data_IF_772687494705
#
_entry.id   IF_772687494705
#
_cell.length_a   1.000
_cell.length_b   1.000
_cell.length_c   1.000
_cell.angle_alpha   90.00
_cell.angle_beta   90.00
_cell.angle_gamma   90.00
#
_symmetry.space_group_name_H-M   'P 1'
#
loop_
_entity.id
_entity.type
_entity.pdbx_description
1 polymer ?
#
# COMPACT_ATOMS: atom_id res chain seq x y z
N UNK A 1 4.04 22.93 37.29
CA UNK A 1 3.00 22.57 36.34
C UNK A 1 3.38 23.09 34.83
N UNK A 2 3.00 21.84 33.64
CA UNK A 2 3.19 22.42 32.80
C UNK A 2 1.52 22.64 32.61
N UNK A 3 1.26 23.21 31.58
CA UNK A 3 -0.40 23.93 30.65
C UNK A 3 0.14 23.65 29.60
N UNK A 4 -0.76 23.41 28.60
CA UNK A 4 -1.11 22.81 26.93
C UNK A 4 -2.53 23.10 26.58
N UNK A 5 -2.20 24.25 26.10
CA UNK A 5 -3.49 25.14 25.26
C UNK A 5 -3.62 24.47 23.84
N UNK A 6 -5.41 23.63 23.66
CA UNK A 6 -5.17 23.11 22.24
C UNK A 6 -6.22 23.69 22.09
N UNK A 7 -6.33 24.02 20.64
CA UNK A 7 -7.26 24.55 20.08
C UNK A 7 -8.84 24.65 20.12
N UNK A 8 -8.89 23.36 19.96
CA UNK A 8 -10.26 22.14 19.89
C UNK A 8 -10.23 21.28 21.01
N UNK A 9 -11.54 20.59 21.65
CA UNK A 9 -11.34 19.68 22.70
C UNK A 9 -11.02 18.30 22.24
N UNK A 10 -11.47 17.82 21.30
CA UNK A 10 -11.39 16.94 20.13
C UNK A 10 -9.54 16.48 20.07
N UNK A 11 -8.61 17.67 20.29
CA UNK A 11 -7.24 17.05 20.18
C UNK A 11 -6.97 16.82 21.80
N UNK A 12 -7.69 17.51 22.54
CA UNK A 12 -7.15 17.62 23.92
C UNK A 12 -7.28 16.22 24.61
N UNK A 13 -8.45 15.58 24.19
CA UNK A 13 -9.46 15.08 25.18
C UNK A 13 -8.52 13.34 24.72
N UNK A 14 -8.00 12.96 23.53
CA UNK A 14 -6.93 11.73 23.67
C UNK A 14 -5.55 11.93 24.38
N UNK A 15 -5.24 12.81 24.35
CA UNK A 15 -3.62 13.12 25.05
C UNK A 15 -4.40 12.68 26.21
N UNK A 16 -5.43 13.85 27.16
CA UNK A 16 -5.62 13.62 28.65
C UNK A 16 -6.12 12.35 28.89
N UNK A 17 -6.71 11.23 27.88
CA UNK A 17 -6.84 10.04 28.50
C UNK A 17 -5.47 9.62 28.75
N UNK A 18 -4.81 8.84 27.45
CA UNK A 18 -3.85 8.52 27.27
C UNK A 18 -2.85 8.87 28.20
N UNK A 19 -2.31 10.31 28.85
CA UNK A 19 -1.83 10.80 30.08
C UNK A 19 -2.19 10.10 31.12
N UNK A 20 -4.22 10.14 31.38
CA UNK A 20 -4.78 9.77 32.90
C UNK A 20 -4.62 8.03 32.79
N UNK A 21 -4.34 7.12 31.73
CA UNK A 21 -4.88 5.97 31.60
C UNK A 21 -2.94 5.06 31.98
N UNK A 22 -2.00 6.09 31.67
CA UNK A 22 -0.53 5.56 31.55
C UNK A 22 0.06 5.91 32.99
N UNK A 23 -0.23 7.14 33.52
CA UNK A 23 0.65 7.53 34.84
C UNK A 23 0.19 6.61 35.69
N UNK A 24 0.77 5.36 36.38
CA UNK A 24 0.90 4.75 37.19
C UNK A 24 1.44 5.38 38.89
N UNK A 25 0.50 5.86 38.79
CA UNK A 25 0.44 6.94 40.00
C UNK A 25 -0.77 6.81 41.07
N UNK A 26 -0.77 6.36 42.61
CA UNK A 26 -1.46 5.42 43.04
C UNK A 26 -3.01 7.01 43.08
N UNK A 27 -2.98 8.05 42.90
CA UNK A 27 -4.05 9.30 42.19
C UNK A 27 -3.77 9.91 41.02
N UNK A 28 -3.99 9.69 40.06
CA UNK A 28 -3.60 10.08 38.77
C UNK A 28 -4.87 11.35 38.49
N UNK A 29 -5.60 11.14 39.07
CA UNK A 29 -6.77 12.34 39.16
C UNK A 29 -5.83 13.78 39.70
N UNK A 30 -5.04 13.23 40.54
CA UNK A 30 -5.00 14.46 41.11
C UNK A 30 -3.37 15.53 40.56
N UNK A 31 -2.90 15.05 39.16
CA UNK A 31 -1.44 15.52 38.64
C UNK A 31 -1.87 15.76 36.97
N UNK A 32 -3.10 15.40 36.71
CA UNK A 32 -3.50 16.04 35.56
C UNK A 32 -5.20 16.47 35.57
N UNK A 33 -5.32 17.54 35.01
CA UNK A 33 -6.60 18.43 34.49
C UNK A 33 -6.74 18.36 33.37
N UNK A 34 -8.16 18.48 33.15
CA UNK A 34 -9.08 19.01 32.08
C UNK A 34 -9.37 20.29 32.44
N UNK A 35 -9.50 21.27 31.87
CA UNK A 35 -10.49 22.01 32.16
C UNK A 35 -11.68 22.09 31.69
N UNK A 36 -13.00 22.70 32.76
CA UNK A 36 -14.36 22.13 32.05
C UNK A 36 -14.55 23.43 30.91
N UNK A 37 -14.27 24.60 30.92
CA UNK A 37 -14.94 25.39 30.04
C UNK A 37 -13.49 25.73 28.86
N UNK A 38 -12.33 25.24 28.87
CA UNK A 38 -11.34 25.81 28.12
C UNK A 38 -10.64 24.23 27.35
N UNK A 39 -10.29 23.63 26.78
CA UNK A 39 -9.27 22.32 26.14
C UNK A 39 -7.68 23.03 26.39
N UNK A 40 -8.14 22.99 28.10
CA UNK A 40 -6.49 23.47 28.71
C UNK A 40 -6.21 22.00 29.37
N UNK A 41 -4.95 21.67 29.40
CA UNK A 41 -4.71 20.09 30.10
C UNK A 41 -3.59 20.97 31.13
N UNK A 42 -3.74 20.61 32.64
CA UNK A 42 -2.90 21.08 33.71
C UNK A 42 -2.12 19.89 33.35
N UNK A 43 -1.03 19.67 34.03
CA UNK A 43 0.45 18.62 34.75
C UNK A 43 0.94 18.89 35.71
N UNK A 44 0.67 18.63 36.61
CA UNK A 44 1.20 19.12 38.03
C UNK A 44 2.62 18.52 38.22
N UNK A 45 3.39 19.17 38.00
CA UNK A 45 5.25 18.72 37.71
C UNK A 45 5.99 18.77 39.21
N UNK A 46 4.95 18.85 40.54
CA UNK A 46 6.25 19.16 41.57
C UNK A 46 5.99 18.43 42.67
N UNK A 47 4.91 17.38 42.00
CA UNK A 47 4.92 15.86 42.67
C UNK A 47 5.66 14.80 41.88
N UNK A 48 6.15 15.24 40.57
CA UNK A 48 6.49 14.00 39.65
C UNK A 48 8.20 13.64 39.51
N UNK A 49 8.10 12.59 40.28
CA UNK A 49 9.79 12.02 39.17
C UNK A 49 10.67 12.42 38.67
N UNK A 50 11.38 12.23 37.84
CA UNK A 50 11.81 12.53 36.87
C UNK A 50 11.95 11.45 35.85
N UNK A 51 11.49 10.25 36.05
CA UNK A 51 10.94 9.13 35.58
C UNK A 51 9.37 9.45 34.93
N UNK A 52 8.87 9.83 35.39
CA UNK A 52 7.18 10.42 35.34
C UNK A 52 7.38 11.43 34.22
N UNK A 53 7.96 12.38 34.81
CA UNK A 53 8.12 13.86 33.74
C UNK A 53 8.77 12.82 32.47
N UNK A 54 9.72 12.18 32.03
CA UNK A 54 10.42 11.54 30.77
C UNK A 54 8.94 10.65 30.17
N UNK A 55 8.12 10.28 31.07
CA UNK A 55 6.93 9.13 30.55
C UNK A 55 6.02 10.54 29.90
N UNK A 56 5.59 11.44 30.28
CA UNK A 56 4.43 12.63 29.62
C UNK A 56 5.27 12.64 28.40
N UNK A 57 6.53 12.89 28.40
CA UNK A 57 7.23 13.02 27.38
C UNK A 57 6.94 12.08 26.17
N UNK A 58 7.13 11.04 26.27
CA UNK A 58 6.95 9.92 25.66
C UNK A 58 5.24 9.39 25.48
N UNK A 59 4.48 9.97 25.99
CA UNK A 59 2.90 9.96 25.90
C UNK A 59 2.71 10.46 24.99
N UNK A 60 3.02 12.43 25.30
CA UNK A 60 3.13 13.16 24.65
C UNK A 60 3.42 12.92 22.63
N UNK A 61 4.94 12.20 22.57
CA UNK A 61 4.90 11.50 21.37
C UNK A 61 4.54 10.62 21.28
N UNK A 62 3.45 9.60 21.52
CA UNK A 62 2.65 9.03 21.20
C UNK A 62 1.37 9.23 20.24
N UNK A 63 1.12 10.14 21.66
CA UNK A 63 -0.21 10.47 20.69
C UNK A 63 -0.19 11.93 19.70
N UNK A 64 0.76 12.57 19.26
CA UNK A 64 1.81 12.63 18.10
C UNK A 64 1.57 12.15 16.96
N UNK A 65 2.45 11.12 17.16
CA UNK A 65 2.51 9.74 16.20
C UNK A 65 1.22 9.13 15.78
N UNK A 66 0.73 8.66 16.88
CA UNK A 66 -0.13 7.59 16.46
C UNK A 66 -2.13 8.23 16.18
N UNK A 67 -2.12 9.76 16.46
CA UNK A 67 -3.03 10.28 17.04
C UNK A 67 -3.63 11.39 16.06
N UNK A 68 -2.55 12.44 16.09
CA UNK A 68 -2.59 13.54 14.87
C UNK A 68 -1.90 13.36 13.96
N UNK A 69 -1.22 12.45 13.30
CA UNK A 69 -0.17 12.21 12.03
C UNK A 69 -1.61 11.86 11.25
N UNK A 70 -2.43 10.76 11.80
CA UNK A 70 -3.87 10.46 10.69
C UNK A 70 -4.62 11.88 10.06
N UNK A 71 -4.70 12.46 11.25
CA UNK A 71 -5.76 13.68 11.45
C UNK A 71 -4.88 14.70 10.95
N UNK A 72 -3.75 14.79 10.35
CA UNK A 72 -3.18 16.02 9.18
C UNK A 72 -2.57 15.46 7.97
N UNK A 73 -2.64 13.25 7.84
CA UNK A 73 -2.67 13.36 6.68
C UNK A 73 -3.94 13.55 6.35
N UNK A 74 -5.17 13.03 6.40
CA UNK A 74 -6.49 13.63 6.48
C UNK A 74 -6.77 14.71 5.62
N UNK A 75 -5.87 16.13 6.60
CA UNK A 75 -5.68 17.00 6.10
C UNK A 75 -5.53 17.64 5.24
N UNK A 76 -4.23 17.22 4.62
CA UNK A 76 -3.32 17.76 3.49
C UNK A 76 -3.80 17.03 2.41
N UNK A 77 -4.48 15.73 2.28
CA UNK A 77 -5.75 14.93 1.62
C UNK A 77 -6.64 15.76 0.75
N UNK A 78 -7.39 16.41 1.99
CA UNK A 78 -8.85 17.21 1.65
C UNK A 78 -8.64 18.46 1.31
N UNK A 79 -7.61 19.80 2.12
CA UNK A 79 -7.12 20.69 2.12
C UNK A 79 -6.29 20.88 0.54
N UNK A 80 -4.94 20.57 0.71
CA UNK A 80 -3.70 20.66 0.18
C UNK A 80 -4.06 19.89 -1.50
N UNK A 81 -5.10 18.76 -1.40
CA UNK A 81 -5.32 17.81 -2.68
C UNK A 81 -5.96 17.77 -3.46
N UNK A 82 -7.65 18.02 -2.61
CA UNK A 82 -8.79 18.25 -2.98
C UNK A 82 -9.04 16.89 -3.02
N UNK A 83 -8.44 16.04 -2.27
CA UNK A 83 -9.53 14.71 -2.29
C UNK A 83 -10.66 14.68 -1.17
N UNK A 84 -12.07 14.57 -2.04
CA UNK A 84 -13.47 14.14 -1.01
C UNK A 84 -13.79 13.29 -1.13
N UNK A 85 -13.53 12.19 -1.79
CA UNK A 85 -14.24 11.32 -1.31
C UNK A 85 -13.23 9.88 -0.38
N UNK A 86 -14.13 9.74 0.22
CA UNK A 86 -13.31 8.94 2.05
C UNK A 86 -12.91 7.81 1.29
N UNK A 87 -13.54 6.96 0.64
CA UNK A 87 -13.08 5.50 0.00
C UNK A 87 -11.61 5.92 -0.55
N UNK A 88 -11.93 7.17 -1.60
CA UNK A 88 -10.05 7.22 -2.17
C UNK A 88 -9.29 7.83 -1.07
N UNK A 89 -9.62 8.59 -0.02
CA UNK A 89 -8.59 8.92 1.17
C UNK A 89 -7.94 7.76 1.82
N UNK A 90 -9.16 6.84 2.10
CA UNK A 90 -8.44 5.71 3.36
C UNK A 90 -7.73 4.38 2.35
N UNK A 91 -7.62 4.67 0.83
CA UNK A 91 -7.09 4.10 0.50
C UNK A 91 -5.50 4.67 -0.07
N UNK A 92 -5.32 5.78 0.52
CA UNK A 92 -4.12 6.60 -0.34
C UNK A 92 -3.83 6.59 1.46
N UNK A 93 -4.48 6.66 2.45
CA UNK A 93 -3.71 6.58 3.98
C UNK A 93 -3.17 5.07 4.24
N UNK A 94 -4.28 4.05 3.78
CA UNK A 94 -3.48 2.75 3.64
C UNK A 94 -2.25 2.09 3.04
N UNK A 95 -2.23 3.28 2.08
CA UNK A 95 -0.30 3.13 1.38
C UNK A 95 0.35 3.42 2.22
N UNK A 96 0.01 5.22 3.13
CA UNK A 96 1.60 6.03 3.61
C UNK A 96 1.55 4.72 4.90
N UNK A 97 0.26 4.28 5.54
CA UNK A 97 0.69 3.31 6.47
C UNK A 97 1.45 2.21 6.35
N UNK A 98 1.53 1.57 5.18
CA UNK A 98 2.52 0.41 4.38
C UNK A 98 4.18 0.92 4.41
N UNK A 99 3.79 2.29 3.91
CA UNK A 99 5.36 3.08 3.84
C UNK A 99 5.89 3.00 5.32
N UNK A 100 5.33 3.84 6.69
CA UNK A 100 5.60 3.72 7.80
C UNK A 100 5.83 2.80 8.38
N UNK A 101 5.33 1.37 8.30
CA UNK A 101 5.39 0.01 8.77
C UNK A 101 6.66 -0.46 8.03
N UNK A 102 7.03 0.20 6.84
CA UNK A 102 8.22 -0.69 6.00
C UNK A 102 8.00 -1.45 5.36
N UNK A 103 6.69 -1.48 5.06
CA UNK A 103 6.21 -2.74 3.92
C UNK A 103 6.65 -2.53 2.85
N UNK A 104 6.56 -1.26 2.26
CA UNK A 104 6.89 -0.71 1.12
C UNK A 104 8.28 0.00 0.67
N UNK A 105 9.46 -0.54 1.29
CA UNK A 105 10.81 -0.49 1.09
C UNK A 105 11.44 0.50 0.45
N UNK A 106 10.95 -0.07 -0.72
CA UNK A 106 11.56 1.08 -2.05
C UNK A 106 11.16 2.52 -2.12
N UNK A 107 9.55 2.80 -1.64
CA UNK A 107 9.17 4.12 -1.77
C UNK A 107 9.29 4.17 0.20
N UNK A 108 9.80 3.94 0.68
CA UNK A 108 10.25 4.60 2.15
C UNK A 108 11.43 5.04 2.11
N UNK A 109 12.75 4.08 0.87
CA UNK A 109 13.80 5.26 0.47
C UNK A 109 13.81 5.95 -0.14
N UNK A 110 12.61 6.30 -0.53
CA UNK A 110 12.55 7.45 -1.52
C UNK A 110 12.14 8.99 -0.28
N UNK A 111 11.47 8.51 0.86
CA UNK A 111 11.65 9.99 1.81
C UNK A 111 12.92 9.39 2.77
N UNK A 112 13.66 8.75 2.80
CA UNK A 112 14.79 7.87 4.25
C UNK A 112 15.92 9.38 3.95
N UNK A 113 15.54 9.84 5.46
CA UNK A 113 16.73 10.99 5.60
C UNK A 113 17.39 10.76 6.81
N UNK A 114 18.81 10.87 6.73
CA UNK A 114 19.34 9.81 8.00
C UNK A 114 19.39 10.43 9.59
N UNK A 115 18.58 11.56 9.31
CA UNK A 115 18.44 12.23 10.86
C UNK A 115 16.96 12.48 11.19
N UNK A 116 16.24 11.03 10.81
CA UNK A 116 14.68 11.44 10.80
C UNK A 116 13.61 11.13 11.91
N UNK A 117 14.69 9.46 13.32
CA UNK A 117 13.48 9.75 13.91
C UNK A 117 13.98 10.52 15.29
N UNK A 118 14.71 11.29 15.43
CA UNK A 118 14.63 12.21 16.31
C UNK A 118 13.94 13.48 16.47
N UNK A 119 13.84 14.04 15.11
CA UNK A 119 12.72 15.50 15.23
C UNK A 119 11.76 16.03 16.10
N UNK A 120 11.33 14.91 16.28
CA UNK A 120 9.94 15.24 16.80
C UNK A 120 10.16 15.09 18.55
N UNK A 121 11.16 13.60 19.01
CA UNK A 121 11.13 13.98 19.73
C UNK A 121 12.63 15.12 20.55
N UNK A 122 13.24 15.41 19.65
CA UNK A 122 14.23 16.54 19.83
C UNK A 122 13.21 18.25 20.24
N UNK A 123 12.33 18.09 19.43
CA UNK A 123 11.62 19.43 19.30
C UNK A 123 10.69 19.25 20.77
N UNK A 124 10.13 18.50 21.04
CA UNK A 124 9.17 17.67 22.49
C UNK A 124 10.50 17.90 23.52
N UNK A 125 11.37 17.22 23.32
CA UNK A 125 12.02 17.65 24.58
C UNK A 125 12.96 18.79 24.93
N UNK A 126 13.26 19.57 24.06
CA UNK A 126 13.59 20.85 24.02
C UNK A 126 12.14 21.70 24.73
N UNK A 127 10.99 21.22 24.27
CA UNK A 127 10.04 22.39 24.55
C UNK A 127 9.24 21.88 25.98
N UNK A 128 8.84 21.09 26.15
CA UNK A 128 8.57 20.73 27.12
C UNK A 128 9.27 20.55 28.55
N UNK A 129 9.36 21.85 28.89
CA UNK A 129 10.19 21.65 30.60
C UNK A 129 9.30 21.54 31.60
N UNK A 130 9.84 21.28 32.91
CA UNK A 130 9.05 21.86 34.38
C UNK A 130 8.48 22.93 34.00
N UNK A 131 6.97 23.98 34.27
CA UNK A 131 7.01 25.04 34.80
C UNK A 131 6.62 25.78 33.39
N UNK A 132 6.38 25.21 32.71
CA UNK A 132 5.86 25.85 30.96
C UNK A 132 4.40 25.67 30.85
N UNK A 133 3.91 26.56 29.66
CA UNK A 133 2.61 26.77 29.62
C UNK A 133 3.06 27.20 28.16
N UNK A 134 2.32 26.56 27.16
CA UNK A 134 2.38 26.54 25.50
C UNK A 134 0.83 26.32 24.68
N UNK A 135 0.69 26.56 23.79
CA UNK A 135 -0.13 26.26 22.58
C UNK A 135 0.55 25.03 21.81
N UNK A 136 -0.64 23.73 21.69
CA UNK A 136 -0.05 22.87 20.71
C UNK A 136 -0.07 23.20 19.46
N UNK A 137 -1.05 23.98 19.09
CA UNK A 137 -1.10 24.37 17.45
C UNK A 137 0.05 25.36 17.27
N UNK A 138 0.43 26.10 17.94
CA UNK A 138 1.81 27.26 18.02
C UNK A 138 3.02 26.20 18.06
N UNK A 139 2.52 24.91 18.65
CA UNK A 139 4.24 23.93 18.47
C UNK A 139 4.43 23.25 17.02
N UNK A 140 2.97 22.93 16.59
CA UNK A 140 2.68 22.42 15.62
C UNK A 140 3.18 23.12 14.59
N UNK A 141 2.90 24.62 14.21
CA UNK A 141 3.04 25.54 13.27
C UNK A 141 4.54 26.09 13.27
N UNK A 142 4.97 26.21 14.28
CA UNK A 142 6.87 26.94 14.46
C UNK A 142 8.05 25.72 14.56
N UNK A 143 7.28 24.80 15.83
CA UNK A 143 8.36 23.72 16.24
C UNK A 143 8.34 22.69 15.12
N UNK A 144 7.47 21.97 14.84
CA UNK A 144 7.40 20.82 14.02
C UNK A 144 6.98 21.09 12.59
N UNK A 145 7.60 22.11 11.70
CA UNK A 145 7.30 22.27 10.53
C UNK A 145 7.81 21.31 9.77
N UNK A 146 9.33 21.69 10.01
CA UNK A 146 10.30 19.90 9.16
C UNK A 146 9.40 18.55 9.59
N UNK A 147 8.68 18.74 10.78
CA UNK A 147 8.05 17.26 10.76
C UNK A 147 6.94 17.28 9.57
N UNK A 148 5.88 18.26 9.92
CA UNK A 148 4.99 18.44 8.90
C UNK A 148 5.20 17.80 7.40
N UNK A 149 6.06 19.15 7.25
CA UNK A 149 7.09 19.07 5.87
C UNK A 149 7.10 17.26 5.21
N UNK A 150 7.33 16.69 5.97
CA UNK A 150 7.86 14.98 6.01
C UNK A 150 6.65 14.58 6.12
N UNK A 151 5.50 14.91 6.58
CA UNK A 151 4.10 14.02 5.75
C UNK A 151 3.32 14.62 4.92
N UNK A 152 3.25 15.62 4.39
CA UNK A 152 3.40 15.99 2.94
C UNK A 152 3.81 15.56 1.99
N UNK A 153 5.55 15.27 2.19
CA UNK A 153 6.28 13.92 1.45
C UNK A 153 5.80 12.95 1.07
N UNK A 154 4.61 12.26 2.24
CA UNK A 154 4.72 10.81 2.28
C UNK A 154 3.13 10.68 1.79
N UNK A 155 2.65 11.91 2.04
CA UNK A 155 1.25 12.43 1.05
C UNK A 155 1.05 12.25 0.15
N UNK A 156 2.05 13.02 -0.79
CA UNK A 156 2.72 13.30 -2.19
C UNK A 156 2.53 11.81 -3.05
N UNK A 157 3.83 11.10 -2.07
CA UNK A 157 4.08 9.85 -3.08
C UNK A 157 3.28 9.05 -2.95
N UNK A 158 2.26 9.13 -1.73
CA UNK A 158 1.07 7.88 -1.53
C UNK A 158 -0.10 8.20 -2.35
N UNK A 159 -0.03 9.73 -3.07
CA UNK A 159 -0.92 9.82 -4.09
C UNK A 159 -0.37 9.24 -5.63
N UNK A 160 1.20 9.50 -5.88
CA UNK A 160 1.48 9.35 -6.92
C UNK A 160 1.12 7.69 -7.00
N UNK A 161 1.50 7.07 -5.84
CA UNK A 161 1.94 5.46 -5.78
C UNK A 161 0.55 4.78 -6.37
N UNK A 162 -0.81 5.36 -5.20
CA UNK A 162 -2.22 5.09 -5.47
C UNK A 162 -2.79 5.28 -6.95
N UNK A 163 -2.17 6.89 -7.81
CA UNK A 163 -2.69 6.78 -9.02
C UNK A 163 -2.07 5.72 -10.25
N UNK A 164 -0.53 5.11 -9.89
CA UNK A 164 -0.54 4.21 -10.59
C UNK A 164 -0.73 2.78 -10.46
N UNK A 165 -1.43 2.46 -9.48
CA UNK A 165 -2.38 1.41 -8.65
C UNK A 165 -3.54 1.58 -9.93
N UNK A 166 -3.95 2.86 -9.89
CA UNK A 166 -5.49 3.07 -10.89
C UNK A 166 -5.26 2.76 -12.06
N UNK A 167 -4.20 3.61 -12.62
CA UNK A 167 -3.83 3.67 -14.13
C UNK A 167 -3.63 2.01 -14.51
N UNK A 168 -2.90 1.22 -13.77
CA UNK A 168 -2.63 -0.32 -13.78
C UNK A 168 -3.71 -0.98 -13.92
N UNK A 169 -5.01 -0.60 -12.87
CA UNK A 169 -6.42 -1.33 -12.84
C UNK A 169 -7.33 -0.49 -13.94
N UNK A 170 -7.30 0.35 -14.52
CA UNK A 170 -7.73 0.64 -15.73
C UNK A 170 -6.73 -0.08 -17.19
N UNK A 171 -6.14 0.42 -17.23
CA UNK A 171 -5.02 -0.30 -18.53
C UNK A 171 -5.50 -2.01 -18.73
N UNK A 172 -5.40 -2.95 -16.94
CA UNK A 172 -5.67 -4.25 -17.22
C UNK A 172 -7.66 -4.34 -17.50
N UNK A 173 -8.28 -3.77 -17.33
CA UNK A 173 -9.53 -3.65 -17.73
C UNK A 173 -10.14 -3.18 -19.23
N UNK A 174 -9.23 -2.07 -20.03
CA UNK A 174 -8.94 -2.26 -21.48
C UNK A 174 -8.61 -3.48 -21.87
N UNK A 175 -7.45 -3.73 -21.28
CA UNK A 175 -7.56 -5.60 -21.73
C UNK A 175 -8.27 -6.22 -21.85
N UNK A 176 -9.01 -6.19 -21.22
CA UNK A 176 -10.38 -7.58 -20.41
C UNK A 176 -11.71 -6.96 -21.70
N UNK A 177 -11.97 -5.37 -21.96
CA UNK A 177 -12.61 -5.34 -22.68
C UNK A 177 -12.12 -5.74 -24.45
N UNK A 178 -10.98 -5.56 -24.75
CA UNK A 178 -9.81 -5.86 -25.86
C UNK A 178 -10.37 -7.16 -26.22
N UNK A 179 -10.53 -8.36 -24.86
CA UNK A 179 -10.40 -9.85 -25.34
C UNK A 179 -12.04 -10.09 -25.34
N UNK A 180 -13.02 -9.34 -25.09
CA UNK A 180 -14.57 -9.58 -24.79
C UNK A 180 -15.16 -9.47 -26.10
N UNK A 181 -14.22 -8.57 -26.85
CA UNK A 181 -14.98 -8.72 -28.68
C UNK A 181 -14.35 -9.47 -29.12
N UNK A 182 -13.55 -10.42 -28.84
CA UNK A 182 -12.93 -11.45 -29.92
C UNK A 182 -13.63 -12.71 -29.87
N UNK A 183 -13.74 -13.72 -30.89
CA UNK A 183 -13.65 -14.76 -30.89
C UNK A 183 -12.27 -16.16 -30.46
N UNK A 184 -12.33 -17.09 -29.31
CA UNK A 184 -11.05 -17.56 -29.55
C UNK A 184 -10.30 -18.04 -30.65
N UNK A 185 -9.23 -17.82 -30.98
CA UNK A 185 -8.70 -18.91 -32.10
C UNK A 185 -8.47 -20.30 -31.66
N UNK A 186 -8.29 -20.40 -30.20
CA UNK A 186 -7.95 -21.49 -29.66
C UNK A 186 -9.01 -21.61 -28.76
N UNK A 187 -9.42 -22.92 -28.50
CA UNK A 187 -10.54 -23.22 -26.97
C UNK A 187 -9.64 -23.65 -25.70
N UNK A 188 -8.58 -23.96 -25.87
CA UNK A 188 -7.62 -24.75 -24.83
C UNK A 188 -6.17 -24.32 -25.11
N UNK A 189 -5.44 -23.80 -24.45
CA UNK A 189 -4.11 -23.25 -24.45
C UNK A 189 -3.46 -23.77 -23.02
N UNK A 190 -2.12 -24.51 -23.08
CA UNK A 190 -1.19 -24.64 -21.85
C UNK A 190 0.27 -24.04 -22.06
N UNK A 191 -0.27 -23.46 -21.05
CA UNK A 191 1.32 -22.43 -20.84
C UNK A 191 2.25 -23.21 -20.08
N UNK A 192 3.74 -23.26 -20.31
CA UNK A 192 4.76 -24.02 -19.33
C UNK A 192 6.15 -22.89 -18.75
N UNK A 193 5.28 -22.12 -17.59
CA UNK A 193 6.61 -20.97 -17.32
C UNK A 193 7.33 -21.68 -16.51
N UNK A 194 8.71 -22.02 -17.05
CA UNK A 194 10.12 -22.41 -16.02
C UNK A 194 11.13 -21.32 -16.58
N UNK A 195 12.67 -22.01 -17.12
CA UNK A 195 12.99 -21.15 -17.47
C UNK A 195 12.53 -20.43 -18.45
N UNK A 196 12.30 -20.76 -19.19
CA UNK A 196 11.42 -20.08 -20.90
C UNK A 196 9.71 -20.43 -20.41
N UNK A 197 8.92 -19.52 -21.07
CA UNK A 197 8.27 -19.45 -21.72
C UNK A 197 7.04 -20.18 -22.90
N UNK A 198 7.15 -21.62 -23.00
CA UNK A 198 6.20 -22.42 -23.83
C UNK A 198 4.92 -22.67 -24.04
N UNK A 199 4.19 -22.81 -25.16
CA UNK A 199 2.80 -22.90 -25.89
C UNK A 199 2.23 -23.86 -26.19
N UNK A 200 1.45 -24.56 -26.07
CA UNK A 200 0.88 -25.67 -25.94
C UNK A 200 -0.51 -25.81 -26.14
N UNK A 201 -0.63 -26.38 -27.63
CA UNK A 201 -2.98 -26.56 -28.01
C UNK A 201 -3.04 -27.00 -26.98
N UNK A 202 -4.29 -27.40 -27.22
CA UNK A 202 -5.52 -28.97 -26.56
C UNK A 202 -4.36 -29.89 -26.71
N UNK A 203 -4.25 -30.62 -27.89
CA UNK A 203 -3.55 -31.88 -27.97
C UNK A 203 -1.92 -31.81 -27.39
N UNK A 204 -1.62 -30.98 -26.88
CA UNK A 204 0.00 -30.86 -26.25
C UNK A 204 0.98 -30.38 -27.25
N UNK A 205 0.42 -29.98 -28.52
CA UNK A 205 1.38 -30.05 -29.22
C UNK A 205 1.81 -28.54 -29.41
N UNK A 206 3.39 -27.92 -29.64
CA UNK A 206 4.05 -27.06 -29.17
C UNK A 206 3.59 -26.35 -29.88
N UNK A 207 3.19 -24.87 -29.43
CA UNK A 207 2.52 -23.95 -30.65
C UNK A 207 4.43 -22.63 -30.86
N UNK A 208 5.02 -22.68 -31.97
CA UNK A 208 6.05 -22.85 -32.04
C UNK A 208 6.36 -21.04 -32.10
N UNK A 209 7.15 -20.37 -31.23
CA UNK A 209 7.14 -19.00 -31.35
C UNK A 209 7.04 -18.29 -33.28
N UNK A 210 7.59 -18.78 -34.07
CA UNK A 210 6.97 -18.18 -35.26
C UNK A 210 5.92 -18.48 -35.33
N UNK A 211 4.84 -19.32 -34.89
CA UNK A 211 3.54 -19.20 -34.99
C UNK A 211 2.67 -18.63 -34.16
N UNK A 212 3.21 -18.09 -32.89
CA UNK A 212 2.85 -16.79 -32.09
C UNK A 212 2.68 -15.76 -32.94
N UNK A 213 3.92 -15.31 -33.29
CA UNK A 213 4.00 -13.94 -33.70
C UNK A 213 3.44 -14.03 -34.99
N UNK A 214 2.80 -14.41 -36.01
CA UNK A 214 2.00 -14.39 -36.74
C UNK A 214 0.54 -14.27 -36.14
N UNK A 215 0.38 -14.97 -35.13
CA UNK A 215 -1.44 -14.59 -34.87
C UNK A 215 -1.35 -13.44 -34.16
N UNK A 216 -0.40 -12.22 -33.31
CA UNK A 216 0.07 -11.81 -32.91
C UNK A 216 -0.84 -10.14 -33.83
N UNK A 217 -2.01 -9.71 -32.72
CA UNK A 217 -2.17 -8.25 -33.48
C UNK A 217 -1.44 -7.21 -33.32
N UNK A 218 -0.52 -6.93 -34.45
CA UNK A 218 0.29 -5.80 -34.37
C UNK A 218 -0.04 -4.22 -33.43
N UNK A 219 -1.24 -4.11 -33.54
CA UNK A 219 -2.09 -3.10 -32.74
C UNK A 219 -1.55 -3.05 -31.69
N UNK A 220 -1.91 -4.39 -30.83
CA UNK A 220 -1.52 -4.05 -29.27
C UNK A 220 0.01 -3.77 -29.33
N UNK A 221 0.97 -3.82 -29.64
CA UNK A 221 2.25 -3.67 -29.47
C UNK A 221 2.35 -2.20 -29.81
N UNK A 222 1.58 -1.40 -30.50
CA UNK A 222 2.06 0.02 -30.84
C UNK A 222 1.03 1.01 -29.55
N UNK A 223 0.07 0.34 -29.08
CA UNK A 223 -0.82 0.80 -28.38
C UNK A 223 -0.64 0.63 -27.07
N UNK A 224 -0.01 -0.19 -26.62
CA UNK A 224 0.25 -0.66 -25.12
C UNK A 224 1.83 -0.75 -24.94
N UNK A 225 2.56 -0.32 -24.91
CA UNK A 225 4.37 -0.91 -24.98
C UNK A 225 4.55 -0.59 -24.11
N UNK A 226 4.32 -0.51 -23.19
CA UNK A 226 5.11 -0.49 -21.16
C UNK A 226 4.22 -1.49 -20.87
N UNK A 227 2.98 -2.39 -21.41
CA UNK A 227 3.04 -3.70 -20.30
C UNK A 227 2.57 -5.03 -21.45
N UNK A 228 2.55 -4.47 -22.43
CA UNK A 228 1.98 -5.56 -23.57
C UNK A 228 3.35 -5.96 -24.40
N UNK A 229 3.89 -7.26 -23.74
CA UNK A 229 5.37 -7.83 -24.61
C UNK A 229 4.74 -8.98 -25.60
N UNK A 230 5.38 -8.64 -26.32
CA UNK A 230 6.07 -9.46 -27.68
C UNK A 230 5.75 -10.99 -27.71
N UNK A 231 6.45 -11.45 -26.34
CA UNK A 231 6.42 -13.27 -26.15
C UNK A 231 5.44 -13.72 -25.27
N UNK A 232 4.57 -12.98 -24.91
CA UNK A 232 3.61 -13.72 -24.07
C UNK A 232 2.38 -12.75 -23.69
N UNK A 233 1.99 -11.48 -22.90
CA UNK A 233 0.48 -10.80 -23.31
C UNK A 233 0.51 -10.44 -24.38
N UNK A 234 1.11 -10.11 -25.78
CA UNK A 234 0.92 -9.90 -27.03
C UNK A 234 0.08 -11.50 -27.84
N UNK A 235 0.56 -12.13 -27.68
CA UNK A 235 0.01 -13.77 -28.47
C UNK A 235 -1.00 -14.17 -27.43
N UNK A 236 -1.28 -13.89 -26.03
CA UNK A 236 -2.51 -14.42 -25.08
C UNK A 236 -3.51 -13.81 -25.41
N UNK A 237 -3.48 -11.91 -25.67
CA UNK A 237 -4.28 -11.52 -26.04
C UNK A 237 -4.74 -11.18 -27.56
N UNK A 238 -4.07 -11.97 -28.25
CA UNK A 238 -4.48 -12.00 -29.24
C UNK A 238 -5.07 -13.09 -30.08
N UNK A 239 -4.90 -14.40 -29.20
CA UNK A 239 -5.22 -15.49 -29.22
C UNK A 239 -6.94 -15.16 -28.49
N UNK A 240 -6.86 -15.02 -27.48
CA UNK A 240 -8.00 -14.95 -26.53
C UNK A 240 -8.60 -16.54 -26.46
N UNK A 241 -7.70 -17.22 -25.78
CA UNK A 241 -8.28 -18.37 -25.48
C UNK A 241 -9.27 -18.55 -24.73
N UNK A 242 -10.56 -19.79 -24.51
CA UNK A 242 -11.20 -19.86 -24.40
C UNK A 242 -10.83 -20.24 -22.66
N UNK A 243 -9.96 -21.33 -22.33
CA UNK A 243 -9.27 -21.71 -21.38
C UNK A 243 -7.60 -21.98 -21.26
N UNK A 244 -7.46 -21.52 -19.91
CA UNK A 244 -5.50 -21.38 -20.19
C UNK A 244 -5.25 -22.27 -19.08
N UNK A 245 -4.64 -23.16 -19.36
CA UNK A 245 -3.90 -24.05 -18.17
C UNK A 245 -2.51 -23.65 -17.88
N UNK A 246 -2.14 -22.79 -16.79
CA UNK A 246 -0.82 -21.97 -16.51
C UNK A 246 -0.09 -23.08 -15.48
N UNK A 247 0.72 -23.74 -15.98
CA UNK A 247 2.30 -24.61 -15.34
C UNK A 247 3.12 -24.16 -14.90
N UNK A 248 3.17 -23.57 -13.42
CA UNK A 248 4.78 -22.91 -13.20
C UNK A 248 5.38 -23.65 -11.76
N UNK A 249 6.27 -23.17 -11.30
CA UNK A 249 6.97 -23.47 -10.37
C UNK A 249 6.94 -22.03 -8.87
N UNK A 250 6.21 -21.54 -9.73
CA UNK A 250 6.23 -20.09 -8.67
C UNK A 250 4.87 -19.44 -9.00
N UNK A 251 3.87 -19.62 -8.66
CA UNK A 251 2.79 -19.07 -9.06
C UNK A 251 2.43 -17.67 -8.85
N UNK A 252 3.19 -17.32 -7.83
CA UNK A 252 3.40 -16.10 -7.58
C UNK A 252 3.93 -14.69 -8.16
N UNK A 253 4.44 -15.60 -9.11
CA UNK A 253 5.09 -14.26 -10.18
C UNK A 253 4.78 -13.10 -10.84
N UNK A 254 5.13 -12.45 -10.76
CA UNK A 254 4.67 -10.65 -10.99
C UNK A 254 3.78 -11.28 -12.41
N UNK A 255 4.15 -11.59 -13.58
CA UNK A 255 3.50 -12.19 -15.21
C UNK A 255 2.39 -13.33 -14.57
N UNK A 256 2.19 -14.03 -13.80
CA UNK A 256 1.36 -14.92 -13.90
C UNK A 256 -0.10 -14.00 -13.14
N UNK A 257 0.21 -13.11 -12.27
CA UNK A 257 -0.46 -12.78 -11.76
C UNK A 257 -1.10 -11.41 -12.66
N UNK A 258 -0.16 -10.89 -14.05
CA UNK A 258 -0.93 -10.26 -14.54
C UNK A 258 -1.75 -11.02 -15.78
N UNK A 259 -1.68 -12.52 -16.24
CA UNK A 259 -2.46 -12.98 -17.05
C UNK A 259 -3.59 -13.18 -16.47
N UNK A 260 -3.36 -13.74 -15.04
CA UNK A 260 -4.78 -13.79 -14.05
C UNK A 260 -5.70 -13.05 -13.93
N UNK A 261 -5.34 -11.56 -13.72
CA UNK A 261 -5.81 -10.55 -13.49
C UNK A 261 -6.14 -9.95 -15.04
N UNK A 262 -5.86 -10.40 -15.93
CA UNK A 262 -5.96 -10.15 -17.35
C UNK A 262 -7.26 -10.82 -18.00
N UNK A 263 -7.29 -12.40 -17.34
CA UNK A 263 -8.04 -13.54 -18.48
C UNK A 263 -9.25 -14.19 -17.16
N UNK A 264 -8.91 -13.52 -15.83
CA UNK A 264 -9.65 -13.92 -14.91
C UNK A 264 -10.20 -15.53 -14.78
N UNK A 265 -11.51 -15.89 -14.78
CA UNK A 265 -12.07 -17.54 -14.55
C UNK A 265 -11.43 -18.70 -15.36
N UNK A 266 -10.59 -17.66 -16.61
CA UNK A 266 -10.43 -18.55 -17.79
C UNK A 266 -9.07 -19.29 -17.36
N UNK A 267 -8.26 -19.04 -15.96
CA UNK A 267 -7.22 -19.29 -15.96
C UNK A 267 -6.92 -20.12 -15.04
N UNK A 268 -6.64 -21.96 -15.10
CA UNK A 268 -6.56 -22.67 -13.98
C UNK A 268 -4.86 -22.60 -13.93
N UNK A 269 -4.15 -22.56 -12.60
CA UNK A 269 -3.03 -22.71 -12.23
C UNK A 269 -2.65 -23.95 -11.52
N UNK A 270 -1.74 -24.95 -12.02
CA UNK A 270 -1.18 -26.18 -11.68
C UNK A 270 0.10 -25.99 -11.82
N UNK A 271 0.73 -27.70 -10.87
CA UNK A 271 1.58 -27.70 -10.92
C UNK A 271 2.92 -28.01 -12.40
N UNK A 272 3.99 -28.25 -12.36
CA UNK A 272 4.88 -28.86 -13.44
C UNK A 272 4.53 -30.11 -13.63
N UNK A 273 4.33 -30.89 -12.49
CA UNK A 273 3.89 -32.32 -12.40
C UNK A 273 2.68 -32.58 -13.00
N UNK A 274 1.86 -32.05 -13.43
CA UNK A 274 0.44 -32.04 -13.82
C UNK A 274 0.53 -31.64 -15.06
N UNK A 275 1.50 -31.10 -15.69
CA UNK A 275 1.67 -30.90 -16.97
C UNK A 275 2.01 -32.02 -17.73
N UNK A 276 3.24 -32.84 -17.28
CA UNK A 276 3.77 -33.76 -17.69
C UNK A 276 2.66 -35.05 -17.88
N UNK A 277 2.00 -34.83 -16.20
CA UNK A 277 0.84 -36.17 -16.20
C UNK A 277 -0.26 -35.90 -17.51
N UNK A 278 -0.47 -34.79 -17.76
CA UNK A 278 -1.80 -34.92 -18.79
C UNK A 278 -0.97 -34.83 -20.03
N UNK A 279 0.12 -34.40 -20.49
CA UNK A 279 0.53 -34.79 -22.09
C UNK A 279 0.95 -36.26 -21.89
N UNK A 280 1.63 -36.80 -20.91
CA UNK A 280 1.65 -38.64 -21.03
C UNK A 280 0.42 -38.78 -21.50
N UNK A 281 -0.79 -38.63 -20.68
CA UNK A 281 -2.36 -39.52 -21.39
C UNK A 281 -2.74 -39.32 -22.42
N UNK A 282 -2.50 -37.85 -22.95
CA UNK A 282 -3.49 -36.91 -23.97
C UNK A 282 -2.28 -38.45 -24.83
N UNK A 283 -1.02 -38.46 -24.80
CA UNK A 283 0.12 -39.16 -26.28
C UNK A 283 -0.20 -41.05 -25.81
N UNK A 284 -0.80 -41.22 -24.62
CA UNK A 284 -1.42 -42.59 -24.67
C UNK A 284 -2.54 -42.78 -25.56
N UNK A 285 -3.53 -41.89 -25.62
CA UNK A 285 -5.38 -41.78 -25.62
C UNK A 285 -4.91 -42.07 -27.46
N UNK A 286 -3.59 -41.27 -28.12
CA UNK A 286 -3.43 -41.33 -29.31
C UNK A 286 -3.42 -42.48 -30.22
N UNK A 287 -1.92 -43.11 -29.31
CA UNK A 287 -2.01 -44.57 -29.31
C UNK A 287 -2.80 -45.26 -29.28
N UNK A 288 -4.21 -45.53 -28.96
CA UNK A 288 -5.17 -46.62 -29.12
C UNK A 288 -6.24 -46.14 -29.40
N UNK A 289 -6.42 -45.50 -30.66
CA UNK A 289 -7.14 -44.86 -31.73
C UNK A 289 -6.97 -45.66 -32.94
N UNK A 290 -6.90 -46.78 -33.49
CA UNK A 290 -6.91 -47.82 -34.57
C UNK A 290 -7.09 -47.12 -36.38
#
# INVERSE_FOLDING_TARGET
>A
MIEIHFQCREDAMPFYQLVKNNLLTSQPDNHILLEEDQPIIKIITEALTEQAFYEIKNLFYEFILYTKCDDWFRTILTERFLYNDEEEIQQILDIIHSILEGERSELAELIKDSEEKNLLRQAINHMMKRNISFSFDSFVKFRLREFCSRLERYVELSIDEYKMEQDYQMFIQTLREFISTRSALVNCLHILIDEDILFFDGEFLEIKRMQLTKMIDRKLLFNHPVYVDSTTIAPLLSIAPENIYLYSKEPEQPLIRTICNIFEERVLIESVTAFYERRNKCSEIDKRIP
#
